data_IF_331985288795
#
_entry.id   IF_331985288795
#
_cell.length_a   1.000
_cell.length_b   1.000
_cell.length_c   1.000
_cell.angle_alpha   90.00
_cell.angle_beta   90.00
_cell.angle_gamma   90.00
#
_symmetry.space_group_name_H-M   'P 1'
#
loop_
_entity.id
_entity.type
_entity.pdbx_description
1 polymer ?
#
# COMPACT_ATOMS: atom_id res chain seq x y z
N UNK A 1 -13.07 -4.01 11.27
CA UNK A 1 -13.17 -4.04 9.96
C UNK A 1 -11.87 -3.43 10.08
N UNK A 2 -10.61 -3.85 8.82
CA UNK A 2 -9.05 -3.27 8.97
C UNK A 2 -9.47 -2.08 7.86
N UNK A 3 -9.26 -0.86 8.16
CA UNK A 3 -9.93 0.25 7.24
C UNK A 3 -9.28 -0.08 6.07
N UNK A 4 -8.03 0.04 5.97
CA UNK A 4 -7.07 -0.57 5.10
C UNK A 4 -5.89 -2.03 5.03
N UNK A 5 -5.70 -2.16 4.02
CA UNK A 5 -4.32 -2.93 3.65
C UNK A 5 -3.33 -2.29 3.32
N UNK A 6 -1.99 -2.71 3.99
CA UNK A 6 -0.85 -2.57 4.17
C UNK A 6 0.20 -3.45 3.32
N UNK A 7 1.11 -3.27 1.89
CA UNK A 7 1.55 -3.83 1.61
C UNK A 7 3.29 -3.18 1.90
N UNK A 8 3.75 -3.82 2.30
CA UNK A 8 5.47 -3.03 2.43
C UNK A 8 6.59 -4.14 1.27
N UNK A 9 7.41 -3.19 0.73
CA UNK A 9 7.96 -4.02 0.28
C UNK A 9 9.67 -3.44 0.75
N UNK A 10 10.31 -4.15 1.02
CA UNK A 10 11.56 -4.41 1.94
C UNK A 10 12.21 -5.22 1.92
N UNK A 11 13.80 -5.18 2.61
CA UNK A 11 14.48 -6.03 2.64
C UNK A 11 14.05 -7.20 3.34
N UNK A 12 12.72 -6.85 4.83
CA UNK A 12 12.59 -7.31 5.95
C UNK A 12 12.25 -8.79 5.36
N UNK A 13 12.40 -10.01 6.50
CA UNK A 13 12.04 -11.05 5.93
C UNK A 13 10.31 -11.06 6.62
N UNK A 14 9.51 -11.67 5.33
CA UNK A 14 8.24 -11.54 4.93
C UNK A 14 7.50 -12.08 7.07
N UNK A 15 8.16 -13.11 7.20
CA UNK A 15 7.87 -13.38 8.88
C UNK A 15 7.78 -12.17 9.83
N UNK A 16 8.22 -11.08 9.77
CA UNK A 16 8.50 -10.14 10.25
C UNK A 16 7.50 -9.06 10.24
N UNK A 17 7.14 -8.72 8.88
CA UNK A 17 6.07 -7.95 8.35
C UNK A 17 5.00 -8.70 8.55
N UNK A 18 4.78 -10.11 8.60
CA UNK A 18 3.67 -10.47 8.72
C UNK A 18 2.77 -10.31 10.23
N UNK A 19 4.02 -10.35 11.02
CA UNK A 19 3.72 -10.00 12.20
C UNK A 19 3.58 -8.30 12.43
N UNK A 20 3.90 -7.43 11.76
CA UNK A 20 3.81 -6.25 11.46
C UNK A 20 1.62 -5.62 11.37
N UNK A 21 1.51 -6.78 10.62
CA UNK A 21 0.04 -7.02 10.13
C UNK A 21 0.13 -6.47 8.78
N UNK A 22 1.58 -6.64 7.78
CA UNK A 22 1.45 -6.23 7.04
C UNK A 22 1.40 -7.44 5.85
N UNK A 23 1.57 -6.75 4.23
CA UNK A 23 1.45 -8.03 3.46
C UNK A 23 2.93 -7.93 3.13
N UNK A 24 3.98 -8.76 3.00
CA UNK A 24 4.84 -8.31 2.28
C UNK A 24 5.24 -9.21 1.05
N UNK A 25 6.03 -7.90 0.28
CA UNK A 25 5.86 -8.21 -1.25
C UNK A 25 7.62 -7.54 -1.94
N UNK A 26 8.07 -8.39 -2.78
CA UNK A 26 9.38 -8.21 -3.56
C UNK A 26 9.60 -6.93 -4.17
N UNK A 27 8.47 -6.70 -4.36
CA UNK A 27 8.18 -5.89 -5.98
C UNK A 27 7.12 -4.70 -6.09
N UNK A 28 7.32 -3.74 -6.64
CA UNK A 28 5.74 -3.08 -7.26
C UNK A 28 5.18 -4.07 -7.90
N UNK A 29 5.48 -4.67 -9.00
CA UNK A 29 4.82 -5.13 -10.33
C UNK A 29 4.11 -6.43 -9.70
N UNK A 30 4.42 -6.96 -8.41
CA UNK A 30 4.17 -8.13 -7.31
C UNK A 30 2.80 -6.97 -6.78
N UNK A 31 3.02 -6.01 -6.46
CA UNK A 31 2.19 -5.22 -5.36
C UNK A 31 0.64 -4.70 -6.38
N UNK A 32 0.94 -4.38 -7.65
CA UNK A 32 0.07 -3.96 -8.92
C UNK A 32 -0.38 -5.18 -9.19
N UNK A 33 0.05 -6.40 -9.38
CA UNK A 33 -0.83 -8.11 -9.62
C UNK A 33 -1.94 -8.10 -8.68
N UNK A 34 -1.14 -7.94 -7.29
CA UNK A 34 -2.26 -8.35 -6.19
C UNK A 34 -3.48 -7.71 -6.26
N UNK A 35 -3.21 -6.23 -6.24
CA UNK A 35 -4.12 -4.93 -6.33
C UNK A 35 -4.94 -5.54 -7.51
N UNK A 36 -4.40 -5.50 -8.58
CA UNK A 36 -5.49 -5.48 -9.74
C UNK A 36 -6.25 -6.59 -9.46
N UNK A 37 -5.34 -8.15 -8.97
CA UNK A 37 -6.52 -9.70 -9.12
C UNK A 37 -7.45 -9.28 -8.29
N UNK A 38 -7.25 -8.53 -6.75
CA UNK A 38 -8.62 -8.30 -5.71
C UNK A 38 -9.37 -7.53 -5.83
N UNK A 39 -8.73 -6.15 -6.51
CA UNK A 39 -9.67 -4.72 -6.72
C UNK A 39 -10.58 -4.67 -8.13
N UNK A 40 -9.73 -5.59 -9.31
CA UNK A 40 -9.76 -5.48 -10.51
C UNK A 40 -9.03 -4.24 -11.33
N UNK A 41 -8.86 -4.00 -12.11
CA UNK A 41 -7.57 -2.99 -13.24
C UNK A 41 -8.20 -1.68 -13.08
N UNK A 42 -9.58 -1.48 -13.08
CA UNK A 42 -9.56 0.39 -12.99
C UNK A 42 -9.81 0.78 -11.63
N UNK A 43 -8.77 0.93 -11.09
CA UNK A 43 -8.49 1.26 -9.89
C UNK A 43 -7.78 2.60 -10.05
N UNK A 44 -8.12 4.07 -9.01
CA UNK A 44 -7.09 5.40 -9.22
C UNK A 44 -6.42 5.34 -7.90
N UNK A 45 -5.37 5.61 -8.04
CA UNK A 45 -4.05 5.41 -7.21
C UNK A 45 -3.47 7.42 -7.11
N UNK A 46 -2.95 7.75 -6.00
CA UNK A 46 -2.23 8.59 -5.63
C UNK A 46 -0.46 8.18 -5.63
N UNK A 47 0.42 8.71 -6.42
CA UNK A 47 1.68 8.49 -6.20
C UNK A 47 2.09 9.29 -5.61
N UNK A 48 3.12 8.68 -4.11
CA UNK A 48 3.90 10.08 -3.24
C UNK A 48 5.25 9.46 -3.30
N UNK A 49 5.89 10.15 -4.22
CA UNK A 49 7.39 9.31 -4.17
C UNK A 49 7.97 9.68 -2.75
N UNK A 50 7.66 10.70 -2.09
CA UNK A 50 8.60 10.81 -0.58
C UNK A 50 7.37 11.42 0.20
N UNK A 51 6.91 10.41 0.47
CA UNK A 51 5.78 10.19 1.57
C UNK A 51 6.25 10.75 2.79
N UNK A 52 6.88 10.92 3.08
CA UNK A 52 7.77 11.52 4.36
C UNK A 52 7.80 13.06 4.54
N UNK A 53 7.86 13.68 3.05
CA UNK A 53 8.11 15.28 3.03
C UNK A 53 6.72 15.67 2.81
N UNK A 54 5.55 15.37 2.66
CA UNK A 54 4.61 15.64 2.20
C UNK A 54 3.35 15.40 3.24
N UNK A 55 2.97 16.04 3.71
CA UNK A 55 1.56 16.46 4.36
C UNK A 55 0.40 16.38 3.74
N UNK A 56 -0.55 15.02 3.69
CA UNK A 56 -1.37 15.38 2.95
C UNK A 56 -2.70 16.18 3.71
N UNK A 57 -3.31 17.11 2.85
CA UNK A 57 -4.52 17.93 3.80
C UNK A 57 -5.80 16.85 3.06
N UNK A 58 -6.97 16.78 4.20
CA UNK A 58 -8.20 16.57 3.45
C UNK A 58 -9.06 17.64 3.76
N UNK A 59 -9.64 18.17 2.67
CA UNK A 59 -10.28 19.45 3.09
C UNK A 59 -11.71 18.51 3.08
N UNK A 60 -12.69 18.47 3.88
CA UNK A 60 -14.05 18.12 3.67
C UNK A 60 -14.72 19.51 3.27
N UNK A 61 -15.60 19.12 1.82
CA UNK A 61 -16.20 20.04 1.54
C UNK A 61 -17.44 19.66 2.53
N UNK A 62 -17.42 20.84 3.58
CA UNK A 62 -19.16 21.46 3.96
C UNK A 62 -19.71 22.27 2.95
#
# INVERSE_FOLDING_TARGET
TKEAEVILISSLLPEKVCKLFFIPMENISQALNYVKDKYGDNFQAYILPSGNTVLPFSSIPG
#
